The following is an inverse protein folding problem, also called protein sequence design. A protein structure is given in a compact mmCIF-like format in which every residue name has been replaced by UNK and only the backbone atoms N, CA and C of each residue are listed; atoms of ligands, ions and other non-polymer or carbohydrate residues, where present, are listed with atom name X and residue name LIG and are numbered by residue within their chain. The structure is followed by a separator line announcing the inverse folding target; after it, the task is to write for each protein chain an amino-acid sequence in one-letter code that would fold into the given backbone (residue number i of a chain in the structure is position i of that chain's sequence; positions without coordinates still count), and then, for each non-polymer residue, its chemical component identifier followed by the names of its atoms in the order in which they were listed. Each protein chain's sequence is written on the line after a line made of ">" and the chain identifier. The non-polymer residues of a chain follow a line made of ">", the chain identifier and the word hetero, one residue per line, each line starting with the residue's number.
data_IF_432499113228
#
_entry.id   IF_432499113228
#
_cell.length_a   1.000
_cell.length_b   1.000
_cell.length_c   1.000
_cell.angle_alpha   90.00
_cell.angle_beta   90.00
_cell.angle_gamma   90.00
#
_symmetry.space_group_name_H-M   'P 1'
#
loop_
_entity.id
_entity.type
_entity.pdbx_description
1 polymer ?
#
# COMPACT_ATOMS: atom_id res chain seq x y z
N UNK A 1 22.29 5.76 13.32
CA UNK A 1 20.97 5.26 12.86
C UNK A 1 20.29 4.41 13.74
N UNK A 2 18.48 4.87 13.19
CA UNK A 2 17.51 5.01 14.54
C UNK A 2 17.27 2.67 14.15
N UNK A 3 18.30 2.51 14.83
CA UNK A 3 17.97 0.88 14.38
C UNK A 3 16.43 0.13 14.73
N UNK A 4 15.73 0.83 15.74
CA UNK A 4 13.96 0.57 15.85
C UNK A 4 13.16 0.82 14.51
N UNK A 5 13.64 1.84 13.97
CA UNK A 5 12.78 2.16 12.65
C UNK A 5 12.94 1.46 11.35
N UNK A 6 14.38 1.34 11.38
CA UNK A 6 14.84 0.01 10.40
C UNK A 6 14.21 -1.40 10.69
N UNK A 7 14.32 -1.50 11.73
CA UNK A 7 13.59 -3.16 11.81
C UNK A 7 12.37 -2.93 11.62
N UNK A 8 11.40 -1.84 12.05
CA UNK A 8 10.28 -2.05 11.70
C UNK A 8 10.01 -1.60 10.34
N UNK A 9 10.79 -1.30 9.16
CA UNK A 9 10.62 -0.84 7.86
C UNK A 9 10.75 -2.68 7.22
N UNK A 10 11.55 -3.27 7.71
CA UNK A 10 11.91 -4.67 7.45
C UNK A 10 10.68 -5.78 7.85
N UNK A 11 10.39 -5.61 9.10
CA UNK A 11 9.06 -6.07 9.48
C UNK A 11 7.91 -5.95 8.51
N UNK A 12 7.30 -4.63 8.29
CA UNK A 12 6.87 -4.32 7.40
C UNK A 12 6.29 -4.89 6.15
N UNK A 13 7.70 -4.90 5.69
CA UNK A 13 7.81 -5.46 4.29
C UNK A 13 7.49 -6.85 4.41
N UNK A 14 8.51 -8.03 4.93
CA UNK A 14 7.86 -9.39 5.07
C UNK A 14 6.05 -9.66 5.53
N UNK A 15 5.68 -9.15 5.98
CA UNK A 15 4.62 -9.28 6.75
C UNK A 15 3.86 -8.40 5.62
N UNK A 16 3.90 -7.73 4.56
CA UNK A 16 3.32 -7.24 3.46
C UNK A 16 3.36 -8.41 2.02
N UNK A 17 4.77 -8.60 2.03
CA UNK A 17 4.84 -9.74 0.98
C UNK A 17 4.70 -11.25 1.32
N UNK A 18 4.41 -11.47 2.53
CA UNK A 18 3.88 -12.88 2.94
C UNK A 18 2.04 -12.60 3.11
N UNK A 19 1.71 -11.61 3.01
CA UNK A 19 0.23 -11.81 3.49
C UNK A 19 -0.11 -11.56 1.55
N UNK A 20 0.57 -11.12 0.89
CA UNK A 20 0.29 -10.61 -0.64
C UNK A 20 0.51 -12.07 -1.28
N UNK A 21 1.71 -12.67 -0.94
CA UNK A 21 1.80 -14.38 -1.24
C UNK A 21 0.50 -15.67 -0.99
N UNK A 22 0.14 -14.97 -0.04
CA UNK A 22 -0.90 -16.14 0.47
C UNK A 22 -1.85 -15.84 0.06
N UNK A 23 -2.17 -14.55 -0.50
CA UNK A 23 -3.46 -14.21 -0.68
C UNK A 23 -3.48 -14.40 -1.91
N UNK A 24 -2.74 -14.94 -2.72
CA UNK A 24 -2.68 -15.76 -4.22
C UNK A 24 -2.46 -17.26 -4.16
N UNK A 25 -2.93 -17.91 -3.01
CA UNK A 25 -2.76 -19.01 -2.66
C UNK A 25 -4.48 -19.68 -3.41
N UNK A 26 -4.43 -20.30 -4.34
CA UNK A 26 -5.37 -20.76 -5.19
C UNK A 26 -5.65 -22.39 -5.20
N UNK A 27 -6.66 -23.20 -4.78
CA UNK A 27 -7.40 -24.10 -4.36
C UNK A 27 -7.50 -24.72 -6.00
N UNK A 28 -7.26 -26.13 -6.02
CA UNK A 28 -8.22 -26.96 -7.31
C UNK A 28 -9.45 -26.72 -7.33
N UNK A 29 -10.17 -26.81 -6.03
CA UNK A 29 -12.09 -26.66 -6.65
C UNK A 29 -12.26 -25.19 -6.95
N UNK A 30 -11.15 -24.29 -6.28
CA UNK A 30 -11.46 -22.70 -6.60
C UNK A 30 -11.16 -22.72 -8.45
N UNK A 31 -10.32 -22.91 -9.07
CA UNK A 31 -9.84 -23.48 -10.48
C UNK A 31 -10.90 -23.90 -11.20
N UNK A 32 -11.60 -24.91 -10.82
CA UNK A 32 -12.91 -25.89 -11.03
C UNK A 32 -13.90 -25.00 -11.14
N UNK A 33 -14.14 -23.96 -10.26
CA UNK A 33 -15.58 -23.49 -10.19
C UNK A 33 -16.17 -23.79 -9.29
N UNK A 34 -15.89 -25.15 -8.74
CA UNK A 34 -16.64 -25.25 -7.12
C UNK A 34 -17.22 -24.55 -6.06
N UNK A 35 -16.04 -23.44 -5.82
CA UNK A 35 -15.70 -22.90 -4.73
C UNK A 35 -15.57 -21.67 -5.24
N UNK A 36 -16.32 -20.92 -6.06
CA UNK A 36 -16.49 -19.28 -6.47
C UNK A 36 -17.23 -18.28 -5.38
N UNK A 37 -17.29 -18.30 -4.15
CA UNK A 37 -17.84 -17.70 -3.31
C UNK A 37 -16.28 -17.64 -2.48
N UNK A 38 -15.54 -18.63 -2.63
CA UNK A 38 -14.15 -18.78 -1.78
C UNK A 38 -13.22 -17.82 -2.30
N UNK A 39 -13.28 -18.21 -3.89
CA UNK A 39 -12.67 -17.61 -4.97
C UNK A 39 -13.10 -15.74 -5.12
N UNK A 40 -13.86 -15.31 -4.41
CA UNK A 40 -14.05 -14.21 -4.65
C UNK A 40 -13.42 -13.31 -3.81
N UNK A 41 -13.65 -14.43 -2.55
CA UNK A 41 -12.97 -13.73 -0.78
C UNK A 41 -11.61 -13.32 -1.26
N UNK A 42 -11.22 -14.75 -1.71
CA UNK A 42 -9.54 -14.68 -1.78
C UNK A 42 -9.32 -13.51 -3.06
N UNK A 43 -10.00 -13.79 -4.11
CA UNK A 43 -9.19 -12.55 -5.42
C UNK A 43 -9.73 -11.13 -4.26
N UNK A 44 -11.08 -11.13 -3.93
CA UNK A 44 -10.69 -9.22 -2.89
C UNK A 44 -9.80 -9.10 -2.08
N UNK A 45 -9.16 -10.12 -0.89
CA UNK A 45 -8.09 -9.80 -0.73
C UNK A 45 -6.80 -9.86 -1.17
N UNK A 46 -6.69 -10.55 -2.21
CA UNK A 46 -5.25 -10.25 -3.22
C UNK A 46 -5.32 -9.29 -3.66
N UNK A 47 -6.64 -8.26 -4.59
CA UNK A 47 -6.83 -7.16 -5.00
C UNK A 47 -6.75 -6.15 -3.80
N UNK A 48 -6.93 -6.16 -2.74
CA UNK A 48 -6.18 -5.40 -1.60
C UNK A 48 -5.30 -5.67 -1.37
N UNK A 49 -4.05 -6.08 -1.20
CA UNK A 49 -2.88 -6.20 -0.61
C UNK A 49 -2.39 -6.09 -1.40
N UNK A 50 -2.69 -6.12 -2.92
CA UNK A 50 -1.66 -5.98 -4.03
C UNK A 50 -2.02 -5.14 -4.51
N UNK A 51 -3.02 -3.95 -3.87
CA UNK A 51 -3.15 -2.65 -4.50
C UNK A 51 -1.83 -1.68 -4.49
N UNK A 52 -1.75 -0.84 -5.51
CA UNK A 52 -0.64 -0.03 -5.72
C UNK A 52 -0.40 0.85 -4.93
N UNK A 53 -1.49 1.35 -4.40
CA UNK A 53 -1.45 2.21 -3.00
C UNK A 53 -0.95 1.84 -2.01
N UNK A 54 -1.49 0.24 -1.39
CA UNK A 54 -0.89 -0.47 -0.35
C UNK A 54 0.65 -0.44 -0.71
N UNK A 55 1.16 -0.94 -1.50
CA UNK A 55 2.69 -0.75 -2.06
C UNK A 55 3.34 0.36 -1.39
N UNK A 56 2.50 1.74 -2.36
CA UNK A 56 3.32 2.67 -1.79
C UNK A 56 2.88 3.14 -0.75
N UNK A 57 1.96 2.92 -0.13
CA UNK A 57 2.04 2.85 1.62
C UNK A 57 2.95 2.76 2.50
N UNK A 58 3.62 1.40 1.92
CA UNK A 58 4.67 1.05 2.48
C UNK A 58 6.08 1.49 2.42
N UNK A 59 6.48 2.59 1.50
CA UNK A 59 7.60 3.26 1.00
C UNK A 59 7.24 4.33 1.96
N UNK A 60 6.04 4.92 2.09
CA UNK A 60 5.73 6.18 2.80
C UNK A 60 5.78 5.92 4.33
N UNK A 61 5.31 4.85 4.86
CA UNK A 61 5.10 4.55 5.69
C UNK A 61 7.15 4.18 6.44
N UNK A 62 7.70 3.67 5.72
CA UNK A 62 9.10 3.51 5.79
C UNK A 62 9.77 5.13 5.70
N UNK A 63 9.43 5.35 5.01
CA UNK A 63 10.23 6.90 5.23
C UNK A 63 9.99 7.54 6.70
N UNK A 64 8.48 7.07 7.06
CA UNK A 64 8.09 7.78 7.97
C UNK A 64 8.58 6.93 9.09
N UNK A 65 9.06 6.09 9.34
CA UNK A 65 9.65 4.87 10.84
C UNK A 65 11.25 5.63 10.61
N UNK A 66 11.76 6.15 9.74
CA UNK A 66 13.51 6.37 9.95
C UNK A 66 13.41 7.77 9.96
N UNK A 67 12.62 8.87 9.79
CA UNK A 67 12.47 10.16 10.41
C UNK A 67 13.55 11.61 9.73
N UNK A 68 14.52 10.85 9.44
CA UNK A 68 15.41 11.47 8.48
C UNK A 68 15.41 11.51 6.81
N UNK A 69 15.72 12.84 6.05
CA UNK A 69 15.06 12.96 4.72
C UNK A 69 16.16 11.74 3.70
N UNK A 70 17.68 11.91 4.02
CA UNK A 70 18.35 10.83 3.36
C UNK A 70 17.88 9.65 3.29
N UNK A 71 18.01 8.88 4.96
CA UNK A 71 17.17 7.54 5.06
C UNK A 71 16.19 7.34 4.57
N UNK A 72 14.97 7.84 4.71
CA UNK A 72 14.02 8.36 4.02
C UNK A 72 13.75 7.25 2.30
N UNK A 73 14.88 8.06 1.56
CA UNK A 73 14.95 7.57 0.23
C UNK A 73 15.17 6.11 0.36
N UNK A 74 16.57 5.70 1.17
CA UNK A 74 16.63 4.41 1.13
C UNK A 74 15.72 3.27 1.74
N UNK A 75 15.37 3.69 2.91
CA UNK A 75 14.26 2.98 3.70
C UNK A 75 12.72 2.67 2.62
N UNK A 76 12.57 3.62 1.38
CA UNK A 76 11.64 3.38 0.36
C UNK A 76 11.97 2.24 -0.50
N UNK A 77 13.52 2.67 -1.12
CA UNK A 77 13.79 1.72 -2.01
C UNK A 77 13.99 0.12 -1.36
N UNK A 78 14.24 0.10 -0.31
CA UNK A 78 14.84 -1.01 0.50
C UNK A 78 13.69 -2.23 0.86
N UNK A 79 12.56 -0.77 1.77
CA UNK A 79 10.87 -2.12 1.47
C UNK A 79 10.74 -2.37 0.84
N UNK A 80 10.41 -1.98 -0.31
CA UNK A 80 9.60 -2.23 -1.78
C UNK A 80 10.34 -3.63 -2.24
N UNK A 81 11.83 -3.46 -2.39
CA UNK A 81 12.94 -4.58 -2.85
C UNK A 81 12.81 -5.72 -1.66
N UNK A 82 12.45 -5.52 -0.31
CA UNK A 82 12.71 -6.89 0.58
C UNK A 82 11.13 -7.23 0.15
N UNK A 83 10.61 -6.33 0.31
CA UNK A 83 8.66 -6.96 0.20
C UNK A 83 9.05 -8.21 -1.36
N UNK A 84 9.40 -7.55 -2.34
CA UNK A 84 9.19 -8.19 -4.03
C UNK A 84 10.28 -9.82 -3.58
N UNK A 85 11.13 -9.11 -3.02
CA UNK A 85 12.35 -10.00 -2.77
C UNK A 85 11.69 -11.46 -2.22
N UNK A 86 11.23 -10.94 -0.50
CA UNK A 86 10.40 -11.91 -0.13
C UNK A 86 9.41 -12.78 -0.72
N UNK A 87 8.36 -11.81 -1.43
CA UNK A 87 6.92 -12.63 -2.21
C UNK A 87 7.79 -13.45 -3.18
N UNK A 88 8.46 -13.19 -4.18
CA UNK A 88 9.22 -13.95 -5.21
C UNK A 88 10.00 -15.21 -4.72
N UNK A 89 10.53 -15.05 -3.83
CA UNK A 89 11.56 -16.06 -2.69
C UNK A 89 10.85 -17.50 -2.11
N UNK A 90 9.62 -16.76 -1.44
CA UNK A 90 8.80 -17.64 -0.80
C UNK A 90 7.68 -18.50 -1.52
N UNK A 91 7.58 -17.51 -2.91
CA UNK A 91 6.83 -18.49 -3.41
C UNK A 91 7.52 -19.10 -4.63
N UNK A 92 8.79 -18.95 -4.84
CA UNK A 92 9.40 -20.48 -5.36
C UNK A 92 9.68 -21.49 -4.14
N UNK A 93 10.10 -20.94 -3.06
CA UNK A 93 10.00 -22.33 -1.50
C UNK A 93 8.95 -23.18 -2.12
N UNK A 94 7.70 -22.70 -2.10
CA UNK A 94 6.35 -23.22 -1.99
C UNK A 94 5.87 -23.68 -3.20
N UNK A 95 6.90 -23.47 -4.67
CA UNK A 95 6.35 -23.99 -5.54
C UNK A 95 5.48 -22.95 -6.16
N UNK A 96 5.17 -21.98 -5.86
CA UNK A 96 4.17 -21.61 -6.65
C UNK A 96 4.52 -20.57 -7.94
N UNK A 97 5.62 -20.42 -7.97
CA UNK A 97 7.00 -19.47 -9.01
C UNK A 97 7.65 -20.77 -9.62
N UNK A 98 8.41 -20.24 -10.29
CA UNK A 98 9.64 -20.86 -11.25
C UNK A 98 10.78 -19.51 -11.01
N UNK A 99 11.58 -20.31 -11.51
CA UNK A 99 12.58 -19.00 -11.51
C UNK A 99 12.78 -18.24 -12.30
N UNK A 100 12.19 -18.25 -13.43
CA UNK A 100 11.35 -16.77 -14.86
C UNK A 100 10.97 -15.90 -14.13
N UNK A 101 10.21 -16.16 -12.38
CA UNK A 101 9.45 -15.13 -12.02
C UNK A 101 10.49 -13.61 -12.07
N UNK A 102 11.79 -14.32 -11.72
CA UNK A 102 12.44 -12.65 -11.59
C UNK A 102 12.71 -12.16 -12.75
N UNK A 103 12.83 -12.59 -13.89
CA UNK A 103 12.82 -11.78 -15.22
C UNK A 103 11.66 -11.13 -15.84
N UNK A 104 10.82 -11.96 -15.70
CA UNK A 104 9.26 -11.87 -16.09
C UNK A 104 8.56 -10.44 -15.13
N UNK A 105 9.52 -10.22 -13.64
CA UNK A 105 8.64 -9.02 -12.85
C UNK A 105 9.66 -8.11 -12.61
N UNK A 106 10.68 -8.13 -13.34
CA UNK A 106 11.84 -6.87 -13.51
C UNK A 106 11.41 -5.97 -13.41
N UNK A 107 10.43 -5.55 -14.19
CA UNK A 107 9.71 -4.34 -13.98
C UNK A 107 9.36 -3.73 -13.17
N UNK A 108 8.60 -5.24 -11.88
CA UNK A 108 8.49 -4.12 -10.44
C UNK A 108 9.58 -4.14 -9.76
N UNK A 109 10.98 -4.43 -10.06
CA UNK A 109 11.70 -4.44 -9.22
C UNK A 109 12.35 -2.82 -9.40
N UNK A 110 12.62 -2.53 -10.87
CA UNK A 110 12.78 -1.63 -11.40
C UNK A 110 12.15 -0.74 -10.71
N UNK A 111 10.68 -0.47 -10.67
CA UNK A 111 9.79 0.32 -10.48
C UNK A 111 9.94 0.54 -8.66
N UNK A 112 10.10 -0.58 -8.11
CA UNK A 112 10.30 -0.30 -7.03
C UNK A 112 11.58 0.53 -6.26
N UNK A 113 12.76 0.53 -7.04
CA UNK A 113 14.08 1.25 -7.10
C UNK A 113 13.75 2.82 -7.42
N UNK A 114 13.00 2.89 -8.66
CA UNK A 114 12.35 4.11 -8.88
C UNK A 114 11.46 5.47 -8.12
N UNK A 115 10.62 3.91 -7.86
CA UNK A 115 9.24 5.04 -7.43
C UNK A 115 9.45 5.17 -5.93
N UNK A 116 10.37 3.82 -4.98
CA UNK A 116 10.43 3.78 -3.61
C UNK A 116 11.18 4.44 -2.81
N UNK A 117 12.16 5.26 -3.94
CA UNK A 117 12.69 6.35 -2.92
C UNK A 117 11.75 7.89 -2.74
N UNK A 118 11.39 8.40 -4.21
CA UNK A 118 10.39 9.62 -3.92
C UNK A 118 9.72 9.34 -2.66
N UNK A 119 8.42 7.83 -2.62
CA UNK A 119 7.22 7.84 -1.95
C UNK A 119 8.35 7.91 -0.67
N UNK A 120 9.74 6.93 -0.18
CA UNK A 120 10.14 7.25 1.20
C UNK A 120 10.44 8.64 1.73
N UNK A 121 10.33 9.84 0.53
CA UNK A 121 10.60 10.95 1.11
C UNK A 121 9.07 11.59 1.54
N UNK A 122 8.25 11.52 0.86
CA UNK A 122 7.31 11.89 1.28
C UNK A 122 6.50 11.52 2.70
N UNK A 123 7.08 9.91 2.83
CA UNK A 123 7.13 9.87 4.24
C UNK A 123 7.60 10.43 5.21
N UNK A 124 8.88 10.84 4.97
CA UNK A 124 9.69 11.52 5.69
C UNK A 124 8.95 13.48 5.86
N UNK A 125 8.74 13.49 5.10
CA UNK A 125 7.76 14.87 4.71
C UNK A 125 6.38 14.94 5.18
N UNK A 126 5.93 13.83 5.43
CA UNK A 126 4.46 13.97 5.88
C UNK A 126 4.64 13.78 7.55
N UNK A 127 5.84 14.06 8.21
CA UNK A 127 5.86 14.37 9.55
C UNK A 127 5.99 15.86 9.78
N UNK A 128 5.99 16.51 8.67
CA UNK A 128 6.01 18.28 9.14
C UNK A 128 4.30 18.96 9.35
N UNK A 129 4.58 19.71 10.12
CA UNK A 129 3.40 20.19 10.34
C UNK A 129 2.78 21.30 9.52
N UNK A 130 3.98 21.73 8.22
CA UNK A 130 3.10 22.52 7.39
C UNK A 130 1.81 22.06 6.21
N UNK A 131 2.06 22.82 5.67
CA UNK A 131 0.92 22.25 4.06
C UNK A 131 1.76 21.44 3.53
N UNK A 132 3.35 21.39 3.53
CA UNK A 132 4.09 20.02 2.69
C UNK A 132 3.45 18.75 3.12
N UNK A 133 3.79 18.71 4.80
CA UNK A 133 3.38 17.73 5.60
C UNK A 133 1.82 17.70 5.65
N UNK A 134 1.04 18.13 5.41
CA UNK A 134 -0.27 18.31 5.03
C UNK A 134 -0.40 16.83 3.68
N UNK A 135 0.43 17.60 2.55
CA UNK A 135 -0.32 17.17 0.99
C UNK A 135 0.69 16.02 0.75
N UNK A 136 1.51 15.55 1.76
CA UNK A 136 2.38 14.44 1.52
C UNK A 136 1.54 13.32 2.49
N UNK A 137 0.81 13.71 3.45
CA UNK A 137 -0.37 12.50 4.11
C UNK A 137 -1.03 12.14 3.25
N UNK A 138 -1.66 12.87 1.88
CA UNK A 138 -2.50 12.89 1.47
C UNK A 138 -1.91 11.71 0.31
N UNK A 139 -1.08 11.53 -0.40
CA UNK A 139 -0.67 10.68 -1.24
C UNK A 139 -1.15 9.29 -1.21
N UNK A 140 -1.53 8.40 -0.14
CA UNK A 140 -1.95 7.51 0.17
C UNK A 140 -3.08 7.40 0.15
N UNK A 141 -4.16 7.83 1.20
CA UNK A 141 -5.67 8.45 1.05
C UNK A 141 -5.74 8.76 -0.38
N UNK A 142 -5.17 9.20 -1.34
CA UNK A 142 -5.50 9.81 -2.57
C UNK A 142 -5.55 8.94 -3.95
N UNK A 143 -4.34 8.29 -3.34
CA UNK A 143 -4.52 7.00 -4.32
C UNK A 143 -5.47 6.01 -4.26
N UNK A 144 -5.53 5.92 -2.73
CA UNK A 144 -6.81 5.47 -2.46
C UNK A 144 -8.41 4.97 -3.08
N UNK A 145 -8.33 6.56 -3.33
CA UNK A 145 -9.54 6.99 -4.07
C UNK A 145 -9.47 7.10 -5.42
N UNK A 146 -8.32 7.10 -5.86
CA UNK A 146 -8.58 7.36 -7.58
C UNK A 146 -7.74 5.67 -8.34
N UNK A 147 -7.53 4.80 -7.23
CA UNK A 147 -6.78 3.91 -8.15
C UNK A 147 -8.29 2.50 -8.41
N UNK A 148 -9.30 2.57 -7.66
CA UNK A 148 -10.17 1.70 -8.47
C UNK A 148 -10.65 2.19 -9.96
N UNK A 149 -10.99 3.48 -9.84
CA UNK A 149 -10.85 4.06 -11.36
C UNK A 149 -9.67 3.66 -12.41
N UNK A 150 -8.59 3.89 -12.19
CA UNK A 150 -7.93 3.61 -13.06
C UNK A 150 -7.56 2.63 -13.05
N UNK A 151 -7.16 1.82 -12.67
CA UNK A 151 -7.46 0.20 -13.04
C UNK A 151 -8.86 -0.33 -13.69
N UNK A 152 -9.84 0.24 -13.47
CA UNK A 152 -11.17 -0.48 -13.92
C UNK A 152 -12.05 -1.06 -13.05
N UNK A 153 -11.74 -0.89 -11.75
CA UNK A 153 -12.97 -1.96 -10.74
C UNK A 153 -13.86 -1.87 -11.03
N UNK A 154 -14.54 -0.53 -11.68
CA UNK A 154 -16.03 -0.81 -11.30
C UNK A 154 -16.55 -1.02 -13.04
N UNK A 155 -15.26 -1.54 -14.20
CA UNK A 155 -15.67 -1.43 -15.38
C UNK A 155 -15.33 -2.93 -15.88
N UNK A 156 -15.17 -3.97 -14.43
CA UNK A 156 -15.08 -5.44 -15.23
C UNK A 156 -15.93 -5.92 -16.33
N UNK A 157 -15.40 -6.23 -17.17
CA UNK A 157 -16.43 -7.08 -18.31
C UNK A 157 -17.22 -8.43 -17.91
N UNK A 158 -18.86 -7.98 -18.48
CA UNK A 158 -19.42 -9.56 -18.27
C UNK A 158 -19.03 -10.75 -18.79
N UNK A 159 -18.09 -11.17 -18.98
CA UNK A 159 -17.48 -12.12 -20.06
C UNK A 159 -17.12 -12.83 -18.99
N UNK A 160 -16.63 -11.92 -17.78
CA UNK A 160 -15.80 -12.42 -16.82
C UNK A 160 -16.78 -13.46 -15.32
N UNK A 161 -15.75 -14.56 -14.94
CA UNK A 161 -16.64 -14.70 -14.38
C UNK A 161 -17.69 -14.12 -13.04
N UNK A 162 -18.37 -14.37 -12.59
CA UNK A 162 -18.99 -13.38 -11.24
C UNK A 162 -17.71 -13.33 -10.41
N UNK A 163 -17.08 -14.47 -9.81
CA UNK A 163 -16.21 -13.93 -8.35
C UNK A 163 -15.24 -13.05 -8.74
N UNK A 164 -14.84 -12.53 -9.68
CA UNK A 164 -13.61 -11.64 -10.37
C UNK A 164 -14.84 -10.27 -10.39
N UNK A 165 -15.88 -9.87 -10.68
CA UNK A 165 -16.70 -8.79 -10.67
C UNK A 165 -17.38 -8.67 -9.30
N UNK A 166 -17.54 -9.56 -8.40
CA UNK A 166 -18.00 -8.94 -6.81
C UNK A 166 -16.54 -8.53 -6.18
N UNK A 167 -15.43 -9.25 -6.85
CA UNK A 167 -13.90 -8.94 -6.06
C UNK A 167 -13.62 -7.72 -6.66
N UNK A 168 -13.46 -7.08 -7.96
CA UNK A 168 -13.19 -6.00 -8.42
C UNK A 168 -14.20 -4.72 -7.77
N UNK A 169 -15.75 -4.98 -7.94
CA UNK A 169 -16.15 -4.15 -6.77
C UNK A 169 -16.00 -4.14 -5.48
N UNK A 170 -16.06 -4.97 -4.68
CA UNK A 170 -15.53 -4.82 -2.92
C UNK A 170 -14.35 -4.83 -2.79
N UNK A 171 -13.53 -4.52 -3.67
CA UNK A 171 -11.96 -4.11 -3.18
C UNK A 171 -11.83 -2.80 -4.09
N UNK A 172 -12.19 -2.26 -5.22
CA UNK A 172 -12.52 -0.70 -5.42
C UNK A 172 -13.53 -0.06 -4.37
N UNK A 173 -15.07 -0.41 -3.33
CA UNK A 173 -15.31 -0.06 -2.27
C UNK A 173 -14.57 0.48 -1.56
N UNK A 174 -13.88 -0.78 -0.83
CA UNK A 174 -13.08 -0.75 0.18
C UNK A 174 -12.15 0.39 -0.15
N UNK A 175 -10.96 0.25 -1.34
CA UNK A 175 -9.94 0.88 -1.12
C UNK A 175 -10.58 2.55 -1.49
N UNK A 176 -11.69 2.38 -2.16
CA UNK A 176 -12.65 4.05 -2.49
C UNK A 176 -13.14 4.73 -0.77
N UNK A 177 -13.16 3.62 0.15
CA UNK A 177 -13.79 4.30 1.36
C UNK A 177 -12.69 4.42 2.66
N UNK A 178 -11.81 3.49 2.02
CA UNK A 178 -10.53 4.13 3.07
C UNK A 178 -10.21 5.11 2.97
N UNK A 179 -9.91 5.14 1.35
CA UNK A 179 -9.08 6.41 1.22
C UNK A 179 -9.70 7.76 1.31
N UNK A 180 -11.19 7.64 0.92
CA UNK A 180 -12.22 9.05 1.57
C UNK A 180 -11.85 9.38 3.11
N UNK A 181 -11.73 8.66 3.86
CA UNK A 181 -11.65 8.16 5.51
C UNK A 181 -10.38 8.81 5.54
N UNK A 182 -9.45 8.10 4.83
CA UNK A 182 -8.08 8.81 5.08
C UNK A 182 -7.81 10.34 4.90
N UNK A 183 -8.39 10.80 3.91
CA UNK A 183 -8.29 12.28 3.20
C UNK A 183 -9.20 13.12 4.52
N UNK A 184 -10.40 12.62 5.15
CA UNK A 184 -11.20 13.59 5.59
C UNK A 184 -10.62 13.57 7.04
N UNK A 185 -9.68 12.32 7.46
CA UNK A 185 -8.48 12.90 8.53
C UNK A 185 -7.53 13.52 8.97
N UNK A 186 -7.40 13.10 7.89
CA UNK A 186 -6.04 14.55 7.38
C UNK A 186 -6.69 15.98 7.63
N UNK A 187 -7.58 16.05 7.06
CA UNK A 187 -7.99 17.24 6.85
C UNK A 187 -8.74 17.78 8.34
N UNK A 188 -9.34 16.83 8.89
CA UNK A 188 -9.96 17.10 10.26
C UNK A 188 -9.08 17.46 11.29
N UNK A 189 -7.48 16.50 11.01
CA UNK A 189 -6.60 17.10 12.07
C UNK A 189 -5.63 18.44 11.68
N UNK A 190 -5.70 18.62 10.46
CA UNK A 190 -5.34 20.13 10.12
C UNK A 190 -6.40 21.07 10.95
N UNK A 191 -7.24 20.90 11.17
CA UNK A 191 -8.57 22.17 11.24
C UNK A 191 -8.60 22.29 12.97
N UNK A 192 -8.44 20.78 13.70
CA UNK A 192 -8.13 21.08 14.98
C UNK A 192 -7.06 21.90 15.79
N UNK A 193 -6.45 22.25 14.91
CA UNK A 193 -4.67 22.69 15.36
C UNK A 193 -4.78 24.52 15.62
N UNK A 194 -5.41 25.22 14.07
CA UNK A 194 -5.53 26.21 14.94
C UNK A 194 -6.60 26.96 16.01
N UNK A 195 -7.54 26.28 16.11
CA UNK A 195 -8.35 26.54 17.12
C UNK A 195 -7.79 26.58 18.82
N UNK A 196 -6.34 25.58 18.70
CA UNK A 196 -5.62 25.58 20.05
C UNK A 196 -4.81 26.70 20.30
N UNK A 197 -4.34 27.28 18.52
CA UNK A 197 -3.06 28.06 19.06
C UNK A 197 -3.70 29.46 19.17
N UNK A 198 -5.51 29.89 18.67
CA UNK A 198 -5.78 30.80 19.22
C UNK A 198 -6.24 31.13 20.71
N UNK A 199 -6.89 29.78 21.18
CA UNK A 199 -7.15 29.60 22.47
C UNK A 199 -6.11 30.01 23.36
N UNK A 200 -4.76 30.18 22.89
CA UNK A 200 -3.58 30.07 23.61
C UNK A 200 -3.28 31.90 23.72
N UNK A 201 -3.22 32.27 22.54
CA UNK A 201 -3.08 33.38 21.94
C UNK A 201 -4.20 34.80 23.12
N UNK A 202 -5.23 34.10 23.50
CA UNK A 202 -6.07 34.79 24.28
C UNK A 202 -5.98 34.88 25.56
N UNK A 203 -5.29 33.66 26.09
CA UNK A 203 -4.93 33.25 27.36
C UNK A 203 -3.60 33.55 28.14
N UNK A 204 -2.73 34.05 27.54
CA UNK A 204 -1.59 35.23 28.25
C UNK A 204 -2.36 36.27 28.71
N UNK A 205 -2.60 36.97 29.92
CA UNK A 205 -2.87 38.43 30.03
C UNK A 205 -1.64 39.06 30.35
#
# INVERSE_FOLDING_TARGET
>A
MNRRGWCLVVIAAVVLALVSLASNVTTLNQLEGKADTLLAGRLTLSQLVNAGTVWAGLAVLSGWLVRRLAPAVAAGVIALLTASVVHYSVGIAFGMFDLNVWAANLHWLLAAMAVGGPLGLVGAIARRLDPWGVAARLVVPVGGVLEPFVVGRFTTPAILPWPNRVADIVSGLALLTAGVVGCFRVFAAGRRRPAISERRATAEP
#
